data_IF_289437301820
#
_entry.id   IF_289437301820
#
_cell.length_a   1.000
_cell.length_b   1.000
_cell.length_c   1.000
_cell.angle_alpha   90.00
_cell.angle_beta   90.00
_cell.angle_gamma   90.00
#
_symmetry.space_group_name_H-M   'P 1'
#
loop_
_entity.id
_entity.type
_entity.pdbx_description
1 polymer ?
#
# COMPACT_ATOMS: atom_id res chain seq x y z
N UNK A 1 1.47 19.57 29.35
CA UNK A 1 2.32 19.16 28.89
C UNK A 1 2.09 17.73 27.96
N UNK A 2 1.43 16.96 27.81
CA UNK A 2 1.40 15.86 27.21
C UNK A 2 0.16 15.94 25.79
N UNK A 3 -0.23 16.76 25.30
CA UNK A 3 -1.22 16.73 23.82
C UNK A 3 -0.25 17.22 22.89
N UNK A 4 1.42 17.71 23.01
CA UNK A 4 2.04 17.78 21.91
C UNK A 4 2.64 16.59 21.49
N UNK A 5 2.71 15.61 22.51
CA UNK A 5 3.46 14.09 22.69
C UNK A 5 2.52 13.26 21.94
N UNK A 6 1.14 13.48 22.32
CA UNK A 6 -0.18 12.38 22.35
C UNK A 6 -0.34 13.18 20.21
N UNK A 7 0.08 13.99 19.85
CA UNK A 7 -0.22 14.27 18.02
C UNK A 7 1.43 14.00 17.47
N UNK A 8 2.80 13.44 18.43
CA UNK A 8 4.00 13.15 17.62
C UNK A 8 4.70 14.37 17.03
N UNK A 9 4.33 15.44 17.76
CA UNK A 9 4.70 16.50 17.51
C UNK A 9 6.24 17.13 18.53
N UNK A 10 6.61 17.67 17.94
CA UNK A 10 8.09 18.35 18.32
C UNK A 10 8.39 19.96 17.99
N UNK A 11 8.45 20.55 19.25
CA UNK A 11 9.27 22.16 19.05
C UNK A 11 9.98 22.31 17.80
N UNK A 12 10.09 22.64 16.66
CA UNK A 12 11.04 22.75 15.38
C UNK A 12 12.54 24.25 16.48
N UNK A 13 12.27 24.85 16.98
CA UNK A 13 13.52 25.64 17.89
C UNK A 13 13.09 25.55 19.37
N UNK A 14 14.15 25.83 20.15
CA UNK A 14 14.41 25.88 21.46
C UNK A 14 14.30 27.15 21.72
N UNK A 15 12.63 27.47 22.56
CA UNK A 15 12.13 28.97 22.51
C UNK A 15 12.74 29.21 24.11
N UNK A 16 13.72 29.98 24.52
CA UNK A 16 13.81 30.42 25.68
C UNK A 16 13.42 31.63 26.16
N UNK A 17 11.96 31.33 26.80
CA UNK A 17 11.28 31.66 27.08
C UNK A 17 9.40 31.80 27.38
N UNK A 18 8.75 32.95 27.63
CA UNK A 18 7.19 32.50 27.52
C UNK A 18 6.38 32.58 26.39
N UNK A 19 5.83 31.81 25.60
CA UNK A 19 5.13 32.02 24.79
C UNK A 19 3.60 32.98 25.07
N UNK A 20 3.49 33.78 23.98
CA UNK A 20 2.54 35.23 24.16
C UNK A 20 1.62 35.11 22.90
N UNK A 21 0.60 35.98 23.51
CA UNK A 21 -0.70 36.08 22.48
C UNK A 21 -0.05 36.41 21.56
N UNK A 22 -0.33 35.96 20.09
CA UNK A 22 0.13 36.83 18.62
C UNK A 22 1.47 35.73 18.11
N UNK A 23 2.36 34.89 19.29
CA UNK A 23 3.30 34.48 18.71
C UNK A 23 3.21 33.43 17.84
N UNK A 24 3.58 33.29 16.75
CA UNK A 24 4.05 31.82 15.97
C UNK A 24 4.82 30.94 16.48
N UNK A 25 4.58 29.78 16.43
CA UNK A 25 5.29 28.75 17.23
C UNK A 25 5.36 27.27 15.95
N UNK A 26 6.53 26.89 15.18
CA UNK A 26 6.93 26.03 14.25
C UNK A 26 7.00 24.30 15.42
N UNK A 27 6.43 23.81 14.54
CA UNK A 27 6.45 22.65 14.94
C UNK A 27 6.62 21.58 14.47
N UNK A 28 7.99 20.32 14.23
CA UNK A 28 7.86 19.32 13.51
C UNK A 28 7.55 18.04 14.05
N UNK A 29 7.13 16.87 13.17
CA UNK A 29 6.46 15.75 13.41
C UNK A 29 8.11 15.08 14.17
N UNK A 30 7.71 14.18 15.39
CA UNK A 30 8.54 13.20 15.46
C UNK A 30 9.13 12.29 14.28
N UNK A 31 10.09 11.76 15.29
CA UNK A 31 10.85 10.99 14.06
C UNK A 31 9.90 9.70 13.84
N UNK A 32 9.70 9.19 12.77
CA UNK A 32 8.91 8.32 11.92
C UNK A 32 7.33 8.40 12.19
N UNK A 33 6.96 9.87 12.11
CA UNK A 33 5.71 10.84 11.86
C UNK A 33 6.09 11.65 10.50
N UNK A 34 4.94 11.95 9.97
CA UNK A 34 4.86 13.24 8.76
C UNK A 34 3.47 13.75 8.98
N UNK A 35 3.81 14.50 8.01
CA UNK A 35 1.95 15.04 8.06
C UNK A 35 1.39 14.50 6.82
N UNK A 36 -0.47 14.19 7.45
CA UNK A 36 -0.81 13.57 5.71
C UNK A 36 -0.21 14.05 4.52
N UNK A 37 -0.58 13.62 3.51
CA UNK A 37 -0.40 14.18 1.87
C UNK A 37 -1.49 15.02 1.55
N UNK A 38 -3.26 15.15 2.26
CA UNK A 38 -3.76 16.56 2.13
C UNK A 38 -3.68 17.27 3.14
N UNK A 39 -2.42 17.52 3.62
CA UNK A 39 -2.32 18.83 4.93
C UNK A 39 -1.33 19.39 4.24
N UNK A 40 -0.97 20.99 4.44
CA UNK A 40 -0.12 21.67 4.13
C UNK A 40 0.80 21.83 5.02
N UNK A 41 2.43 22.02 4.17
CA UNK A 41 3.38 22.29 5.69
C UNK A 41 2.94 23.74 6.47
N UNK A 42 2.53 24.46 5.72
CA UNK A 42 2.01 25.45 6.66
C UNK A 42 1.53 25.55 8.03
N UNK A 43 0.42 24.63 8.06
CA UNK A 43 -0.40 23.90 9.22
C UNK A 43 0.43 23.80 10.64
N UNK A 44 2.10 23.63 10.42
CA UNK A 44 2.74 23.63 11.45
C UNK A 44 3.21 24.52 11.99
N UNK A 45 3.10 25.64 11.28
CA UNK A 45 3.32 27.12 12.24
C UNK A 45 1.93 27.51 12.62
N UNK A 46 2.01 27.59 14.18
CA UNK A 46 0.51 27.71 14.47
C UNK A 46 0.81 29.23 15.34
N UNK A 47 0.03 30.21 15.05
CA UNK A 47 -0.22 30.96 16.21
C UNK A 47 -0.46 30.74 17.80
N UNK A 48 -0.41 31.00 18.50
CA UNK A 48 -1.04 31.45 20.13
C UNK A 48 -1.79 32.12 20.28
N UNK A 49 -3.06 31.72 20.54
CA UNK A 49 -4.52 32.20 20.81
C UNK A 49 -4.94 32.30 22.13
N UNK A 50 -4.68 33.66 22.85
CA UNK A 50 -4.73 33.73 24.35
C UNK A 50 -4.29 32.30 25.18
N UNK A 51 -2.96 31.91 24.99
CA UNK A 51 -2.51 31.20 26.00
C UNK A 51 -3.10 29.15 25.34
N UNK A 52 -4.08 29.26 24.52
CA UNK A 52 -4.78 28.17 23.28
C UNK A 52 -3.90 28.00 22.27
N UNK A 53 -3.05 26.83 21.87
CA UNK A 53 -2.55 26.32 20.69
C UNK A 53 -3.10 25.29 20.21
N UNK A 54 -3.31 25.02 18.85
CA UNK A 54 -4.48 23.84 18.39
C UNK A 54 -3.37 23.05 17.70
N UNK A 55 -3.08 22.04 18.49
CA UNK A 55 -1.55 21.26 18.01
C UNK A 55 -2.28 20.21 16.28
N UNK A 56 -1.14 20.60 15.59
CA UNK A 56 -1.91 19.72 14.16
C UNK A 56 -1.49 18.40 14.37
N UNK A 57 -1.50 17.37 13.44
CA UNK A 57 -1.41 15.86 14.18
C UNK A 57 -0.49 15.11 12.83
N UNK A 58 0.59 14.70 13.53
CA UNK A 58 1.60 14.04 12.11
C UNK A 58 1.42 12.75 12.36
N UNK A 59 0.83 11.83 10.93
CA UNK A 59 0.50 10.77 10.98
C UNK A 59 1.65 10.05 10.93
N UNK A 60 1.52 8.42 11.48
CA UNK A 60 2.86 7.57 11.50
C UNK A 60 3.05 7.38 10.30
N UNK A 61 4.76 7.78 9.45
CA UNK A 61 5.29 7.20 8.76
C UNK A 61 4.81 5.54 8.63
N UNK A 62 3.95 5.12 7.58
CA UNK A 62 3.15 4.21 7.20
C UNK A 62 5.04 3.07 6.72
N UNK A 63 5.44 2.19 7.38
CA UNK A 63 5.99 1.76 6.58
C UNK A 63 5.62 1.52 5.18
N UNK A 64 6.21 2.90 4.19
CA UNK A 64 6.01 2.56 2.61
C UNK A 64 6.35 1.35 2.32
N UNK A 65 6.04 0.28 2.34
CA UNK A 65 6.31 -0.57 1.34
C UNK A 65 6.21 -0.05 -0.01
N UNK A 66 8.03 0.69 0.11
CA UNK A 66 8.42 1.41 -0.94
C UNK A 66 8.48 0.04 -1.62
N UNK A 67 7.18 0.17 -2.84
CA UNK A 67 7.55 -0.90 -3.90
C UNK A 67 8.62 -0.01 -4.63
N UNK A 68 10.29 -0.55 -4.84
CA UNK A 68 10.98 -0.38 -5.70
C UNK A 68 10.71 0.43 -6.33
N UNK A 69 11.37 1.54 -6.66
CA UNK A 69 10.97 2.89 -7.79
C UNK A 69 11.66 2.09 -9.44
N UNK A 70 10.29 0.97 -9.59
CA UNK A 70 10.21 0.27 -10.60
C UNK A 70 9.06 -0.60 -10.75
N UNK A 71 7.69 -0.20 -10.08
CA UNK A 71 6.43 -0.37 -10.16
C UNK A 71 6.25 -0.44 -11.68
N UNK A 72 6.93 0.05 -12.36
CA UNK A 72 6.23 0.33 -13.66
C UNK A 72 7.19 -0.57 -14.88
N UNK A 73 8.02 -1.52 -14.56
CA UNK A 73 9.10 -2.45 -15.35
C UNK A 73 7.77 -4.03 -14.84
N UNK A 74 6.48 -3.96 -14.50
CA UNK A 74 5.75 -5.16 -14.34
C UNK A 74 6.28 -5.84 -15.48
N UNK A 75 7.52 -6.75 -15.17
CA UNK A 75 7.66 -8.32 -16.12
C UNK A 75 5.95 -8.58 -16.24
N UNK A 76 5.21 -8.64 -17.23
CA UNK A 76 3.67 -8.54 -17.07
C UNK A 76 3.50 -10.43 -16.66
N UNK A 77 3.56 -10.65 -15.51
CA UNK A 77 3.39 -11.63 -14.81
C UNK A 77 2.22 -11.89 -14.15
N UNK A 78 1.85 -13.03 -14.03
CA UNK A 78 0.72 -13.57 -13.77
C UNK A 78 0.91 -13.75 -12.36
N UNK A 79 -0.08 -13.84 -11.30
CA UNK A 79 -0.72 -14.40 -10.31
C UNK A 79 -0.72 -15.76 -10.41
N UNK A 80 -1.16 -16.14 -9.24
CA UNK A 80 -1.72 -17.60 -9.64
C UNK A 80 -2.61 -17.83 -10.71
N UNK A 81 -2.80 -18.95 -11.31
CA UNK A 81 -3.83 -19.03 -12.35
C UNK A 81 -5.50 -19.42 -11.52
N UNK A 82 -6.26 -18.70 -12.25
CA UNK A 82 -7.55 -19.23 -11.71
C UNK A 82 -8.65 -20.45 -11.81
N UNK A 83 -8.78 -20.78 -10.39
CA UNK A 83 -9.37 -22.36 -10.39
C UNK A 83 -10.74 -22.63 -10.95
N UNK A 84 -10.87 -23.88 -11.62
CA UNK A 84 -12.00 -24.19 -12.21
C UNK A 84 -13.17 -25.33 -11.39
N UNK A 85 -14.22 -25.28 -11.65
CA UNK A 85 -14.69 -26.28 -11.20
C UNK A 85 -14.42 -27.49 -11.41
N UNK A 86 -14.70 -28.32 -10.80
CA UNK A 86 -14.65 -29.96 -11.05
C UNK A 86 -12.96 -30.48 -11.24
N UNK A 87 -12.23 -29.41 -11.71
CA UNK A 87 -10.67 -29.81 -12.23
C UNK A 87 -9.47 -28.71 -11.46
N UNK A 88 -8.62 -29.37 -11.75
CA UNK A 88 -7.09 -29.01 -10.74
C UNK A 88 -6.13 -28.30 -12.11
N UNK A 89 -5.09 -27.89 -11.54
CA UNK A 89 -4.21 -27.43 -12.80
C UNK A 89 -2.96 -28.51 -12.16
N UNK A 90 -2.84 -29.77 -13.21
CA UNK A 90 -1.42 -30.49 -12.99
C UNK A 90 -0.13 -30.19 -12.15
N UNK A 91 0.73 -28.74 -12.28
CA UNK A 91 1.71 -28.11 -11.81
C UNK A 91 1.83 -27.18 -11.78
N UNK A 92 0.81 -26.27 -10.79
CA UNK A 92 1.16 -25.09 -9.89
C UNK A 92 1.86 -25.22 -8.77
N UNK A 93 3.67 -25.60 -9.00
CA UNK A 93 4.40 -24.69 -7.65
C UNK A 93 4.95 -23.38 -7.64
N UNK A 94 4.66 -22.69 -8.53
CA UNK A 94 5.15 -21.43 -8.90
C UNK A 94 3.84 -20.31 -8.18
N UNK A 95 4.49 -19.14 -7.70
CA UNK A 95 3.79 -18.03 -7.24
C UNK A 95 3.55 -17.03 -7.89
N UNK A 96 4.92 -16.99 -8.80
CA UNK A 96 4.44 -15.82 -10.21
C UNK A 96 4.55 -16.30 -11.45
N UNK A 97 4.06 -16.08 -12.78
CA UNK A 97 4.10 -17.00 -13.66
C UNK A 97 4.85 -15.53 -14.68
N UNK A 98 5.64 -15.62 -15.73
CA UNK A 98 6.18 -14.86 -16.40
C UNK A 98 5.25 -14.91 -18.06
N UNK A 99 4.91 -13.49 -18.14
CA UNK A 99 4.43 -13.66 -19.80
C UNK A 99 4.74 -14.60 -20.91
N UNK A 100 3.49 -15.75 -21.58
CA UNK A 100 3.92 -16.65 -22.16
C UNK A 100 3.97 -17.88 -21.43
N UNK A 101 3.77 -17.99 -20.23
CA UNK A 101 3.80 -19.16 -19.15
C UNK A 101 2.34 -19.96 -19.49
N UNK A 102 2.19 -21.04 -19.35
CA UNK A 102 1.02 -21.96 -19.24
C UNK A 102 1.25 -23.49 -18.27
N UNK A 103 -0.34 -23.48 -17.93
CA UNK A 103 -0.41 -24.12 -16.88
C UNK A 103 -1.56 -24.82 -17.47
N UNK A 104 -1.45 -26.18 -17.26
CA UNK A 104 -2.45 -27.24 -17.87
C UNK A 104 -3.25 -27.70 -16.76
N UNK A 105 -4.57 -27.82 -17.07
CA UNK A 105 -5.66 -28.28 -16.11
C UNK A 105 -6.21 -29.66 -16.39
N UNK A 106 -6.44 -30.35 -15.43
CA UNK A 106 -7.13 -31.19 -15.48
C UNK A 106 -8.92 -31.41 -15.24
N UNK A 107 -9.84 -31.79 -15.28
CA UNK A 107 -10.82 -32.72 -15.09
C UNK A 107 -10.63 -33.60 -13.97
N UNK A 108 -11.76 -33.53 -12.94
CA UNK A 108 -11.80 -34.80 -12.12
C UNK A 108 -12.01 -35.95 -12.91
N UNK A 109 -12.56 -37.02 -11.57
CA UNK A 109 -12.98 -38.20 -12.60
C UNK A 109 -14.60 -37.92 -12.81
N UNK A 110 -15.46 -38.50 -14.00
CA UNK A 110 -16.15 -38.69 -14.30
C UNK A 110 -16.61 -36.75 -14.71
N UNK A 111 -15.84 -36.28 -15.10
CA UNK A 111 -16.36 -35.07 -15.72
C UNK A 111 -15.46 -35.05 -16.92
N UNK A 112 -16.37 -34.34 -18.08
CA UNK A 112 -15.40 -33.97 -19.50
C UNK A 112 -14.89 -32.55 -19.56
N UNK A 113 -13.51 -32.36 -20.21
CA UNK A 113 -13.29 -31.33 -20.50
C UNK A 113 -13.11 -30.65 -21.66
N UNK A 114 -14.06 -29.03 -22.01
CA UNK A 114 -14.69 -28.70 -22.53
C UNK A 114 -13.56 -26.98 -22.79
N UNK A 115 -13.02 -26.85 -24.54
CA UNK A 115 -12.27 -26.05 -24.25
C UNK A 115 -10.70 -26.41 -24.19
N UNK A 116 -9.44 -25.29 -23.81
CA UNK A 116 -7.93 -25.53 -24.40
C UNK A 116 -8.00 -26.25 -22.89
N UNK A 117 -6.93 -27.51 -23.19
CA UNK A 117 -7.09 -28.19 -21.78
C UNK A 117 -5.92 -26.67 -21.09
N UNK A 118 -4.93 -25.82 -21.64
CA UNK A 118 -4.07 -25.13 -20.82
C UNK A 118 -4.78 -23.64 -21.13
N UNK A 119 -4.26 -22.53 -20.32
CA UNK A 119 -4.37 -21.36 -19.54
C UNK A 119 -2.86 -20.38 -19.79
N UNK A 120 -3.06 -19.16 -20.93
CA UNK A 120 -1.91 -18.98 -20.50
C UNK A 120 -1.65 -17.37 -19.92
N UNK A 121 -0.61 -17.02 -19.41
CA UNK A 121 -0.32 -16.15 -19.14
C UNK A 121 0.20 -14.77 -20.09
N UNK A 122 -1.23 -13.85 -20.51
CA UNK A 122 -0.92 -13.19 -21.34
C UNK A 122 -0.89 -11.43 -20.87
N UNK A 123 0.11 -10.42 -20.79
CA UNK A 123 0.11 -9.53 -20.43
C UNK A 123 -0.01 -8.70 -18.69
N UNK A 124 -0.11 -10.03 -17.90
CA UNK A 124 -0.04 -10.13 -16.65
C UNK A 124 -1.58 -10.59 -16.25
N UNK A 125 -2.37 -11.59 -17.00
CA UNK A 125 -4.05 -11.94 -17.42
C UNK A 125 -4.09 -12.87 -17.94
N UNK A 126 -4.56 -14.13 -17.32
CA UNK A 126 -4.76 -15.38 -17.07
C UNK A 126 -5.91 -15.72 -18.90
N UNK A 127 -5.53 -16.55 -19.38
CA UNK A 127 -6.79 -16.57 -20.99
C UNK A 127 -7.78 -17.09 -20.37
N UNK A 128 -8.68 -17.34 -21.02
CA UNK A 128 -9.90 -18.25 -20.01
C UNK A 128 -9.49 -19.37 -20.26
N UNK A 129 -9.77 -20.18 -18.67
CA UNK A 129 -9.56 -21.79 -18.62
C UNK A 129 -10.31 -22.68 -19.33
N UNK A 130 -10.21 -23.83 -19.38
CA UNK A 130 -11.35 -24.87 -19.42
C UNK A 130 -12.24 -24.78 -18.86
N UNK A 131 -13.80 -25.84 -19.18
CA UNK A 131 -14.87 -26.03 -18.14
C UNK A 131 -14.68 -27.74 -18.25
N UNK A 132 -15.15 -27.78 -16.65
CA UNK A 132 -14.88 -29.10 -16.45
C UNK A 132 -16.06 -29.78 -16.42
N UNK A 133 -17.38 -30.04 -17.64
CA UNK A 133 -18.80 -30.71 -17.18
C UNK A 133 -18.23 -31.90 -16.65
#
# INVERSE_FOLDING_TARGET
MDDMSRNNLGMKWNYEGKILHGDLIDFVCKQGYDLSPSTAPSELSVQCNRGEVKYPSCIKKGKTMVLPDNFLESKRTCASPPFIKNGVIKSSTVRTYENGSSVEYRCFEHHFLQGSKESYCLEGVWTTPPLCL
#
